data_IF_214527721776
#
_entry.id   IF_214527721776
#
_cell.length_a   1.000
_cell.length_b   1.000
_cell.length_c   1.000
_cell.angle_alpha   90.00
_cell.angle_beta   90.00
_cell.angle_gamma   90.00
#
_symmetry.space_group_name_H-M   'P 1'
#
loop_
_entity.id
_entity.type
_entity.pdbx_description
1 polymer ?
#
# COMPACT_ATOMS: atom_id res chain seq x y z
N UNK A 1 -4.61 16.95 7.18
CA UNK A 1 -4.05 17.21 8.28
C UNK A 1 -4.85 16.45 9.51
N UNK A 2 -4.05 15.53 10.35
CA UNK A 2 -4.54 14.40 11.81
C UNK A 2 -3.18 14.99 12.20
N UNK A 3 -3.83 15.23 13.61
CA UNK A 3 -3.39 15.70 14.34
C UNK A 3 -1.98 16.72 14.69
N UNK A 4 -2.14 17.96 13.87
CA UNK A 4 -1.52 18.12 13.43
C UNK A 4 -0.16 18.20 12.16
N UNK A 5 -0.05 16.43 11.77
CA UNK A 5 0.67 16.22 10.48
C UNK A 5 -0.19 15.89 9.14
N UNK A 6 0.44 16.57 8.39
CA UNK A 6 -0.17 16.25 7.20
C UNK A 6 0.25 15.01 5.98
N UNK A 7 -0.78 14.31 5.74
CA UNK A 7 -0.90 12.70 5.91
C UNK A 7 -1.06 12.84 4.36
N UNK A 8 -0.28 12.29 3.42
CA UNK A 8 -0.46 12.28 1.80
C UNK A 8 -0.56 10.62 1.67
N UNK A 9 -2.12 9.92 0.94
CA UNK A 9 -1.92 8.94 0.38
C UNK A 9 -2.20 8.70 -0.80
N UNK A 10 -2.02 7.66 -1.02
CA UNK A 10 -2.09 7.53 -3.24
C UNK A 10 -2.56 6.42 -3.14
N UNK A 11 -3.19 5.43 -4.03
CA UNK A 11 -2.90 4.25 -4.71
C UNK A 11 -2.50 3.83 -5.94
N UNK A 12 -1.61 3.01 -5.83
CA UNK A 12 -1.43 2.45 -6.98
C UNK A 12 -1.77 0.61 -7.27
N UNK A 13 -1.36 0.14 -8.18
CA UNK A 13 -1.81 -1.60 -8.63
C UNK A 13 -1.66 -1.70 -9.80
N UNK A 14 -0.56 -3.14 -9.90
CA UNK A 14 -0.05 -3.70 -10.87
C UNK A 14 -1.80 -4.10 -11.79
N UNK A 15 -1.37 -4.21 -12.89
CA UNK A 15 -2.58 -4.38 -14.05
C UNK A 15 -3.41 -5.78 -13.94
N UNK A 16 -3.64 -6.18 -12.49
CA UNK A 16 -4.18 -7.75 -12.12
C UNK A 16 -5.16 -7.72 -12.87
N UNK A 17 -6.08 -6.63 -13.24
CA UNK A 17 -7.17 -7.18 -14.48
C UNK A 17 -7.30 -7.53 -15.73
N UNK A 18 -6.18 -7.56 -16.42
CA UNK A 18 -5.73 -8.23 -17.46
C UNK A 18 -5.42 -9.94 -17.53
N UNK A 19 -4.77 -9.78 -16.03
CA UNK A 19 -4.10 -11.03 -15.61
C UNK A 19 -5.14 -12.09 -15.30
N UNK A 20 -6.26 -11.23 -14.65
CA UNK A 20 -7.41 -11.98 -14.26
C UNK A 20 -8.50 -12.66 -15.10
N UNK A 21 -8.01 -12.08 -16.36
CA UNK A 21 -8.91 -12.46 -17.85
C UNK A 21 -10.15 -11.53 -17.91
N UNK A 22 -10.13 -10.36 -17.27
CA UNK A 22 -10.72 -9.37 -17.18
C UNK A 22 -10.71 -8.05 -18.39
N UNK A 23 -9.54 -7.86 -18.82
CA UNK A 23 -8.82 -7.38 -19.85
C UNK A 23 -9.66 -7.07 -21.22
N UNK A 24 -9.31 -6.62 -22.54
CA UNK A 24 -10.26 -5.52 -23.28
C UNK A 24 -11.10 -6.25 -23.98
N UNK A 25 -11.28 -7.40 -23.80
CA UNK A 25 -12.05 -8.53 -24.62
C UNK A 25 -12.87 -9.15 -23.84
N UNK A 26 -13.28 -8.48 -22.14
CA UNK A 26 -14.33 -8.66 -21.85
C UNK A 26 -15.21 -7.02 -21.77
N UNK A 27 -16.64 -7.14 -21.54
CA UNK A 27 -17.22 -6.50 -22.18
C UNK A 27 -17.92 -5.29 -20.70
N UNK A 28 -16.63 -5.45 -20.13
CA UNK A 28 -17.17 -4.63 -18.74
C UNK A 28 -15.88 -3.47 -18.68
N UNK A 29 -15.80 -2.27 -19.00
CA UNK A 29 -15.56 -0.71 -18.85
C UNK A 29 -13.99 -0.66 -19.21
N UNK A 30 -13.39 -1.49 -19.13
CA UNK A 30 -11.95 -1.25 -18.96
C UNK A 30 -10.74 -0.93 -20.75
N UNK A 31 -12.03 -1.26 -21.54
CA UNK A 31 -10.85 -0.80 -23.21
C UNK A 31 -10.82 0.82 -23.09
N UNK A 32 -10.51 1.73 -22.79
CA UNK A 32 -10.20 2.54 -22.56
C UNK A 32 -9.01 3.16 -21.20
N UNK A 33 -9.08 2.54 -20.07
CA UNK A 33 -8.25 2.77 -19.37
C UNK A 33 -6.72 2.52 -19.76
N UNK A 34 -5.81 3.19 -19.35
CA UNK A 34 -4.58 3.16 -20.20
C UNK A 34 -3.52 2.88 -18.78
N UNK A 35 -2.77 1.45 -18.34
CA UNK A 35 -2.27 1.16 -17.63
C UNK A 35 -0.68 2.02 -17.33
N UNK A 36 0.26 2.91 -16.86
CA UNK A 36 1.22 3.10 -16.68
C UNK A 36 1.80 2.22 -16.17
N UNK A 37 3.51 2.64 -15.87
CA UNK A 37 4.46 1.32 -15.25
C UNK A 37 4.46 2.46 -13.39
N UNK A 38 3.97 1.13 -12.56
CA UNK A 38 3.70 1.34 -11.73
C UNK A 38 4.94 2.31 -10.68
N UNK A 39 5.71 2.05 -10.86
CA UNK A 39 6.73 2.41 -10.31
C UNK A 39 7.12 4.31 -10.69
N UNK A 40 6.96 4.55 -12.04
CA UNK A 40 6.55 5.78 -12.62
C UNK A 40 5.43 6.50 -11.24
N UNK A 41 4.41 5.97 -11.79
CA UNK A 41 2.77 6.77 -11.21
C UNK A 41 3.20 6.72 -9.71
N UNK A 42 3.92 5.62 -9.21
CA UNK A 42 3.98 6.18 -7.56
C UNK A 42 5.03 6.87 -7.23
N UNK A 43 6.08 7.42 -7.98
CA UNK A 43 7.28 8.78 -7.98
C UNK A 43 6.16 9.70 -8.22
N UNK A 44 5.70 9.67 -9.05
CA UNK A 44 5.12 11.08 -9.20
C UNK A 44 3.90 11.51 -8.01
N UNK A 45 3.66 10.55 -8.00
CA UNK A 45 2.38 11.18 -6.65
C UNK A 45 3.10 10.99 -5.37
N UNK A 46 3.53 10.14 -4.95
CA UNK A 46 4.51 10.47 -3.88
C UNK A 46 5.44 12.40 -3.70
N UNK A 47 6.09 12.31 -4.90
CA UNK A 47 6.70 13.39 -4.80
C UNK A 47 5.51 14.80 -4.98
N UNK A 48 4.49 14.55 -5.55
CA UNK A 48 3.60 15.80 -5.49
C UNK A 48 2.82 15.82 -4.29
N UNK A 49 2.69 14.63 -3.69
CA UNK A 49 2.33 15.00 -2.26
C UNK A 49 3.02 15.34 -1.38
N UNK A 50 4.78 15.67 -1.43
CA UNK A 50 5.64 16.20 -0.89
C UNK A 50 5.28 17.60 -1.15
N UNK A 51 5.12 17.54 -2.29
CA UNK A 51 5.49 19.44 -2.87
C UNK A 51 4.44 20.02 -2.19
N UNK A 52 2.81 19.20 -2.23
CA UNK A 52 1.90 19.86 -1.53
C UNK A 52 2.01 19.85 0.18
N UNK A 53 3.00 19.33 0.54
CA UNK A 53 3.93 19.43 2.34
C UNK A 53 3.11 18.74 2.85
N UNK A 54 2.98 17.49 2.58
CA UNK A 54 2.75 16.20 3.39
C UNK A 54 4.24 15.40 3.73
N UNK A 55 3.88 15.52 5.06
CA UNK A 55 5.09 14.58 5.97
C UNK A 55 5.02 13.27 6.41
N UNK A 56 4.14 12.91 6.09
CA UNK A 56 4.05 11.20 5.99
C UNK A 56 3.80 11.31 4.42
N UNK A 57 4.13 10.15 3.68
CA UNK A 57 3.14 9.31 2.49
C UNK A 57 3.21 8.14 2.75
N UNK A 58 1.93 7.70 2.65
CA UNK A 58 1.57 6.24 2.53
C UNK A 58 1.03 5.68 1.04
N UNK A 59 1.33 4.78 1.12
CA UNK A 59 0.60 4.29 -0.72
C UNK A 59 0.01 2.66 -0.31
N UNK A 60 -1.38 3.00 -0.75
CA UNK A 60 -2.22 1.81 -0.74
C UNK A 60 -1.99 1.10 -2.30
N UNK A 61 -1.31 -0.29 -1.93
CA UNK A 61 -1.08 -1.45 -3.14
C UNK A 61 -1.34 -2.59 -3.26
N UNK A 62 -1.88 -3.09 -4.49
CA UNK A 62 -2.56 -4.27 -4.62
C UNK A 62 -1.83 -5.50 -5.33
N UNK A 63 -0.08 -5.59 -5.11
CA UNK A 63 0.67 -6.09 -6.07
C UNK A 63 0.35 -7.61 -5.53
N UNK A 64 0.97 -8.64 -5.90
CA UNK A 64 1.64 -9.81 -5.62
C UNK A 64 3.28 -9.45 -5.05
N UNK A 65 3.95 -10.65 -4.23
CA UNK A 65 4.85 -10.15 -3.73
C UNK A 65 6.26 -9.62 -4.49
N UNK A 66 6.80 -9.91 -5.26
CA UNK A 66 7.78 -9.95 -6.21
C UNK A 66 7.65 -7.91 -6.54
N UNK A 67 6.25 -7.87 -7.39
CA UNK A 67 6.19 -6.19 -7.44
C UNK A 67 6.26 -5.58 -6.39
N UNK A 68 5.63 -6.10 -5.02
CA UNK A 68 5.36 -5.05 -4.17
C UNK A 68 6.82 -4.79 -3.73
N UNK A 69 7.93 -5.89 -3.60
CA UNK A 69 9.48 -5.66 -3.49
C UNK A 69 10.46 -4.83 -4.28
N UNK A 70 9.50 -4.83 -5.74
CA UNK A 70 10.24 -4.02 -6.52
C UNK A 70 9.91 -2.38 -6.22
N UNK A 71 8.37 -1.89 -5.82
CA UNK A 71 7.83 -1.04 -5.67
C UNK A 71 8.47 -0.50 -4.35
N UNK A 72 8.61 -1.25 -3.27
CA UNK A 72 9.24 -0.70 -1.58
C UNK A 72 10.76 -0.44 -2.22
N UNK A 73 11.49 -1.06 -3.10
CA UNK A 73 12.46 -0.40 -3.32
C UNK A 73 12.91 0.42 -4.02
N UNK A 74 12.20 0.21 -5.20
CA UNK A 74 12.37 1.73 -6.51
C UNK A 74 11.44 3.06 -6.17
N UNK A 75 10.49 2.71 -5.06
CA UNK A 75 9.65 3.99 -4.41
C UNK A 75 10.32 4.69 -3.09
N UNK A 76 11.56 5.01 -3.36
CA UNK A 76 12.31 6.21 -1.93
C UNK A 76 11.09 7.04 -1.26
N UNK A 77 9.79 7.54 -2.40
CA UNK A 77 9.93 8.80 -1.94
C UNK A 77 8.40 8.35 -1.06
N UNK A 78 8.19 7.41 -0.92
CA UNK A 78 6.65 6.89 -0.08
C UNK A 78 7.81 6.76 1.07
N UNK A 79 6.89 6.13 2.59
CA UNK A 79 7.43 5.87 3.70
C UNK A 79 6.77 4.56 4.08
N UNK A 80 6.07 4.28 3.59
CA UNK A 80 5.53 3.22 3.69
C UNK A 80 4.32 2.61 2.96
N UNK A 81 4.47 1.75 2.47
CA UNK A 81 3.58 0.93 1.38
C UNK A 81 2.56 -0.20 2.45
N UNK A 82 0.88 -0.24 2.02
CA UNK A 82 0.07 -0.77 2.62
C UNK A 82 -0.66 -1.74 1.60
N UNK A 83 0.15 -2.58 1.74
CA UNK A 83 -0.31 -4.15 0.39
C UNK A 83 -1.48 -4.45 0.57
N UNK A 84 -1.51 -5.69 -0.58
CA UNK A 84 -2.96 -6.90 -0.77
C UNK A 84 -2.46 -8.15 -1.09
N UNK A 85 -3.56 -8.63 -2.36
CA UNK A 85 -2.95 -9.40 -3.28
C UNK A 85 -3.10 -10.77 -2.57
N UNK A 86 -2.07 -11.20 -1.79
CA UNK A 86 -1.50 -12.44 -1.55
C UNK A 86 -2.11 -13.27 -0.53
N UNK A 87 -2.97 -12.51 0.09
CA UNK A 87 -3.97 -13.02 1.11
C UNK A 87 -3.11 -14.03 2.79
N UNK A 88 -2.19 -13.50 2.18
CA UNK A 88 -0.99 -13.87 3.37
C UNK A 88 -0.44 -12.65 4.31
N UNK A 89 -0.48 -12.35 5.56
CA UNK A 89 0.21 -11.42 6.42
C UNK A 89 1.67 -12.02 6.30
N UNK A 90 2.26 -10.68 6.10
CA UNK A 90 3.46 -10.37 5.38
C UNK A 90 3.88 -8.93 6.05
N UNK A 91 5.29 -9.09 6.85
CA UNK A 91 5.89 -7.38 6.82
C UNK A 91 7.25 -7.11 6.76
N UNK A 92 7.50 -5.86 6.43
CA UNK A 92 8.75 -5.81 6.16
C UNK A 92 9.29 -4.09 6.82
N UNK A 93 10.46 -3.27 6.92
CA UNK A 93 10.82 -2.20 7.54
C UNK A 93 9.84 -1.15 6.64
N UNK A 94 9.24 -1.38 5.31
CA UNK A 94 8.42 -0.10 4.80
C UNK A 94 7.45 -0.90 4.36
N UNK A 95 6.80 -1.81 4.71
CA UNK A 95 5.30 -2.49 4.10
C UNK A 95 4.95 -3.61 5.07
N UNK A 96 3.39 -3.95 4.97
CA UNK A 96 2.27 -4.71 5.38
C UNK A 96 1.74 -5.06 4.74
N UNK A 97 1.52 -6.18 4.78
CA UNK A 97 0.00 -6.73 4.38
C UNK A 97 -0.85 -8.04 4.95
N UNK A 98 -2.25 -7.05 5.44
CA UNK A 98 -2.44 -7.46 6.62
C UNK A 98 -3.55 -9.17 6.55
N UNK A 99 -2.93 -9.90 5.69
CA UNK A 99 -3.40 -11.07 5.69
C UNK A 99 -5.23 -11.17 4.97
N UNK A 100 -6.05 -11.46 5.04
CA UNK A 100 -7.32 -11.88 4.72
C UNK A 100 -8.61 -12.02 5.33
N UNK A 101 -9.85 -12.10 4.75
CA UNK A 101 -10.61 -12.95 6.14
C UNK A 101 -10.64 -11.59 7.24
N UNK A 102 -10.54 -10.39 6.82
CA UNK A 102 -10.31 -10.07 8.43
C UNK A 102 -9.88 -10.46 9.77
N UNK A 103 -9.36 -11.52 9.88
CA UNK A 103 -8.40 -12.75 10.56
C UNK A 103 -7.69 -11.45 11.53
N UNK A 104 -6.55 -10.52 10.71
CA UNK A 104 -5.98 -9.76 11.40
C UNK A 104 -6.32 -8.01 11.18
N UNK A 105 -5.95 -7.48 12.25
CA UNK A 105 -5.76 -5.84 11.56
C UNK A 105 -3.72 -5.64 11.95
N UNK A 106 -3.60 -5.07 11.19
CA UNK A 106 -2.26 -4.12 11.51
C UNK A 106 -2.56 -3.06 12.02
N UNK A 107 -1.71 -2.66 13.69
CA UNK A 107 -1.66 -1.23 13.97
C UNK A 107 -0.41 -0.89 13.59
N UNK A 108 -0.34 0.93 12.91
CA UNK A 108 0.67 1.06 12.52
C UNK A 108 1.02 2.63 13.44
N UNK A 109 2.26 2.51 14.13
CA UNK A 109 2.18 3.76 14.94
C UNK A 109 3.57 4.45 14.35
N UNK A 110 3.51 5.43 13.56
CA UNK A 110 4.31 6.24 13.29
C UNK A 110 5.09 7.46 14.11
N UNK A 111 6.26 8.02 14.13
CA UNK A 111 6.79 8.72 14.84
C UNK A 111 7.01 9.87 14.10
N UNK A 112 6.47 10.63 13.66
CA UNK A 112 6.93 11.82 12.43
C UNK A 112 7.56 13.29 12.87
N UNK A 113 8.98 13.22 12.97
CA UNK A 113 9.91 14.50 13.05
C UNK A 113 9.27 15.89 13.02
N UNK A 114 9.01 16.92 14.01
CA UNK A 114 8.86 18.13 13.07
C UNK A 114 9.58 18.62 12.63
N UNK A 115 11.24 18.56 12.27
CA UNK A 115 12.15 18.96 11.65
C UNK A 115 11.88 18.50 10.17
N UNK A 116 11.16 18.31 9.77
CA UNK A 116 10.69 17.47 8.68
C UNK A 116 11.76 16.50 8.01
N UNK A 117 12.66 15.53 8.88
CA UNK A 117 13.39 14.59 8.29
C UNK A 117 11.93 13.50 8.40
N UNK A 118 13.15 12.82 7.34
CA UNK A 118 11.90 11.39 7.35
C UNK A 118 11.59 10.50 8.19
N UNK A 119 9.92 10.54 8.28
CA UNK A 119 9.33 8.73 9.38
C UNK A 119 11.11 7.61 9.10
N UNK A 120 11.01 7.25 10.76
CA UNK A 120 11.79 6.30 11.11
C UNK A 120 10.39 4.83 10.31
N UNK A 121 10.67 3.97 10.16
CA UNK A 121 9.84 2.51 9.71
C UNK A 121 8.86 2.80 11.43
N UNK A 122 7.61 2.47 10.88
CA UNK A 122 6.72 2.61 11.90
C UNK A 122 6.62 1.26 12.86
N UNK A 123 6.31 1.65 14.28
CA UNK A 123 5.97 0.34 15.05
C UNK A 123 4.92 -0.59 14.66
N UNK A 124 5.25 -1.70 14.21
CA UNK A 124 4.40 -2.74 13.62
C UNK A 124 3.18 -3.71 14.37
N UNK A 125 2.23 -3.82 14.53
CA UNK A 125 1.46 -4.35 15.46
C UNK A 125 0.60 -5.71 14.81
N UNK A 126 0.15 -6.42 14.84
CA UNK A 126 -0.58 -7.65 14.20
C UNK A 126 -1.33 -7.81 15.16
N UNK A 127 -2.69 -7.85 15.16
CA UNK A 127 -3.49 -7.88 16.03
C UNK A 127 -4.59 -9.00 15.46
N UNK A 128 -5.12 -10.36 16.02
CA UNK A 128 -6.17 -11.02 15.85
C UNK A 128 -7.37 -10.19 16.12
N UNK A 129 -8.55 -11.13 14.92
CA UNK A 129 -9.96 -10.61 15.31
C UNK A 129 -10.52 -11.88 15.98
N UNK A 130 -10.66 -11.24 17.31
CA UNK A 130 -11.88 -12.53 18.40
C UNK A 130 -12.50 -13.26 17.47
N UNK A 131 -13.26 -14.08 17.53
CA UNK A 131 -14.03 -15.02 16.85
C UNK A 131 -14.12 -15.31 15.34
N UNK A 132 -12.86 -14.86 14.98
CA UNK A 132 -13.14 -15.90 13.40
C UNK A 132 -11.97 -16.92 13.67
N UNK A 133 -12.14 -17.66 14.51
CA UNK A 133 -11.65 -18.99 14.47
C UNK A 133 -12.63 -20.32 13.26
N UNK A 134 -11.94 -20.75 12.45
CA UNK A 134 -12.77 -21.39 11.58
C UNK A 134 -13.21 -22.55 12.46
N UNK A 135 -14.50 -22.81 12.23
CA UNK A 135 -14.73 -23.57 12.86
C UNK A 135 -14.05 -25.22 12.43
N UNK A 136 -13.33 -25.78 13.27
CA UNK A 136 -12.69 -27.28 12.20
C UNK A 136 -13.85 -27.84 11.33
N UNK A 137 -13.14 -28.08 9.78
CA UNK A 137 -14.08 -28.72 9.07
C UNK A 137 -14.75 -29.93 9.56
#
# INVERSE_FOLDING_TARGET
KWQDVSVGIFAVSENWLSDAGLSPNSSVADKHAKWEDEVQAARHWAKTLREQGAELVLCLCHDNMPEMRRLVKEVEEVDFFLGGHEHVYASGDRFVIAGYDFDDYCLLSFDVPADGSRPRPPKQERVQVPGNELLPE
#
